data_IF_868189196510
#
_entry.id   IF_868189196510
#
_cell.length_a   1.000
_cell.length_b   1.000
_cell.length_c   1.000
_cell.angle_alpha   90.00
_cell.angle_beta   90.00
_cell.angle_gamma   90.00
#
_symmetry.space_group_name_H-M   'P 1'
#
loop_
_entity.id
_entity.type
_entity.pdbx_description
1 polymer ?
#
# COMPACT_ATOMS: atom_id res chain seq x y z
N UNK A 1 -17.26 13.71 15.63
CA UNK A 1 -17.01 15.02 14.34
C UNK A 1 -16.93 14.11 12.93
N UNK A 2 -17.42 14.88 11.76
CA UNK A 2 -18.24 13.83 10.58
C UNK A 2 -16.69 14.64 9.59
N UNK A 3 -16.90 13.19 8.70
CA UNK A 3 -15.88 13.57 7.86
C UNK A 3 -15.91 14.72 6.59
N UNK A 4 -17.65 14.91 6.86
CA UNK A 4 -17.92 15.82 5.63
C UNK A 4 -17.08 17.11 5.63
N UNK A 5 -17.09 17.11 7.55
CA UNK A 5 -16.44 18.42 7.82
C UNK A 5 -14.71 18.86 6.99
N UNK A 6 -14.23 17.68 7.45
CA UNK A 6 -12.41 17.82 6.88
C UNK A 6 -12.83 17.91 5.39
N UNK A 7 -13.27 17.90 4.78
CA UNK A 7 -13.70 18.28 3.12
C UNK A 7 -13.83 19.18 2.96
N UNK A 8 -14.26 20.70 3.78
CA UNK A 8 -14.53 21.81 3.73
C UNK A 8 -13.39 22.82 3.24
N UNK A 9 -12.63 23.34 1.94
CA UNK A 9 -12.14 24.17 1.05
C UNK A 9 -11.08 22.83 0.35
N UNK A 10 -11.67 21.60 0.78
CA UNK A 10 -10.75 20.72 -0.31
C UNK A 10 -10.93 20.64 -1.95
N UNK A 11 -10.44 20.84 -3.14
CA UNK A 11 -10.84 20.54 -4.33
C UNK A 11 -11.34 19.34 -4.78
N UNK A 12 -11.83 19.30 -5.68
CA UNK A 12 -12.19 17.87 -6.25
C UNK A 12 -11.45 17.07 -6.21
N UNK A 13 -10.17 17.01 -6.38
CA UNK A 13 -9.20 16.02 -6.95
C UNK A 13 -9.15 15.24 -5.54
N UNK A 14 -8.97 16.29 -4.11
CA UNK A 14 -8.25 15.59 -3.03
C UNK A 14 -10.71 14.84 -2.22
N UNK A 15 -10.77 15.45 -2.77
CA UNK A 15 -12.32 14.85 -2.06
C UNK A 15 -12.53 13.72 -3.26
N UNK A 16 -12.56 13.07 -4.51
CA UNK A 16 -12.91 11.95 -5.19
C UNK A 16 -11.54 11.26 -6.31
N UNK A 17 -10.30 11.27 -5.42
CA UNK A 17 -9.36 10.30 -6.14
C UNK A 17 -9.95 9.18 -5.43
N UNK A 18 -9.97 8.79 -4.33
CA UNK A 18 -10.74 7.12 -3.72
C UNK A 18 -11.59 6.61 -4.89
N UNK A 19 -12.38 7.27 -5.68
CA UNK A 19 -12.85 7.11 -6.08
C UNK A 19 -12.52 6.35 -8.22
N UNK A 20 -11.45 7.34 -7.97
CA UNK A 20 -10.90 6.60 -9.65
C UNK A 20 -9.95 5.92 -9.16
N UNK A 21 -9.27 5.52 -7.96
CA UNK A 21 -8.68 3.80 -7.49
C UNK A 21 -9.77 2.79 -7.51
N UNK A 22 -10.96 2.89 -7.24
CA UNK A 22 -11.73 1.80 -7.62
C UNK A 22 -12.09 1.63 -9.38
N UNK A 23 -12.11 3.04 -9.83
CA UNK A 23 -11.85 2.81 -11.64
C UNK A 23 -10.80 2.41 -11.95
N UNK A 24 -9.58 2.22 -11.46
CA UNK A 24 -8.50 1.23 -11.99
C UNK A 24 -8.12 0.22 -11.29
N UNK A 25 -8.86 -0.02 -10.50
CA UNK A 25 -8.50 -1.51 -9.55
C UNK A 25 -8.73 -2.91 -10.81
N UNK A 26 -9.35 -2.42 -11.53
CA UNK A 26 -9.85 -3.69 -12.44
C UNK A 26 -8.75 -3.69 -13.77
N UNK A 27 -8.46 -2.41 -13.88
CA UNK A 27 -7.48 -2.45 -14.83
C UNK A 27 -5.82 -3.17 -14.26
N UNK A 28 -5.36 -2.44 -13.46
CA UNK A 28 -4.32 -3.23 -12.24
C UNK A 28 -4.18 -4.30 -11.92
N UNK A 29 -5.34 -4.49 -11.58
CA UNK A 29 -5.51 -6.84 -11.70
C UNK A 29 -5.50 -7.36 -13.06
N UNK A 30 -5.65 -6.98 -13.47
CA UNK A 30 -5.37 -7.63 -15.19
C UNK A 30 -4.68 -7.74 -15.52
N UNK A 31 -3.81 -6.70 -15.97
CA UNK A 31 -2.70 -6.17 -16.30
C UNK A 31 -1.18 -7.29 -15.79
N UNK A 32 -0.67 -7.42 -14.90
CA UNK A 32 -0.10 -8.46 -14.77
C UNK A 32 -0.18 -10.01 -15.32
N UNK A 33 -1.19 -10.06 -15.67
CA UNK A 33 -1.89 -11.80 -16.21
C UNK A 33 -1.83 -12.01 -17.83
N UNK A 34 -1.76 -10.45 -18.52
CA UNK A 34 -1.98 -10.49 -19.99
C UNK A 34 -1.01 -11.08 -20.95
N UNK A 35 0.37 -11.14 -19.99
CA UNK A 35 1.73 -11.90 -21.32
C UNK A 35 1.18 -13.58 -20.82
N UNK A 36 1.16 -14.07 -19.46
CA UNK A 36 0.41 -15.54 -19.12
C UNK A 36 -0.41 -15.58 -20.16
N UNK A 37 -1.60 -15.03 -20.03
CA UNK A 37 -2.88 -15.53 -20.86
C UNK A 37 -2.72 -15.42 -22.48
N UNK A 38 -2.08 -14.85 -23.42
CA UNK A 38 -1.72 -14.93 -24.85
C UNK A 38 -0.33 -15.97 -24.66
N UNK A 39 0.20 -16.66 -23.34
CA UNK A 39 1.54 -17.91 -23.95
C UNK A 39 1.09 -19.20 -23.63
N UNK A 40 0.32 -19.13 -22.88
CA UNK A 40 -0.75 -20.21 -22.15
C UNK A 40 -1.84 -20.78 -22.94
N UNK A 41 -2.11 -22.45 -23.40
CA UNK A 41 -3.22 -22.85 -23.79
C UNK A 41 -4.58 -22.53 -23.31
N UNK A 42 -4.18 -22.64 -21.83
CA UNK A 42 -5.26 -22.82 -21.29
C UNK A 42 -5.38 -21.69 -19.84
N UNK A 43 -6.37 -21.19 -19.94
CA UNK A 43 -6.64 -19.75 -18.57
C UNK A 43 -6.13 -20.05 -17.46
N UNK A 44 -6.38 -22.02 -16.90
CA UNK A 44 -6.24 -22.32 -15.60
C UNK A 44 -4.62 -22.21 -15.57
N UNK A 45 -3.71 -22.52 -16.51
CA UNK A 45 -2.30 -22.50 -16.46
C UNK A 45 -2.04 -21.28 -16.50
N UNK A 46 -2.36 -20.45 -17.30
CA UNK A 46 -2.24 -19.21 -17.40
C UNK A 46 -1.94 -18.60 -16.22
N UNK A 47 -3.30 -18.84 -15.37
CA UNK A 47 -3.34 -18.22 -13.58
C UNK A 47 -2.42 -18.74 -13.18
N UNK A 48 -1.89 -20.17 -12.78
CA UNK A 48 -1.38 -21.09 -11.95
C UNK A 48 -0.03 -20.76 -12.30
N UNK A 49 0.37 -19.93 -13.34
CA UNK A 49 1.64 -19.85 -13.95
C UNK A 49 2.18 -18.16 -13.59
N UNK A 50 1.36 -17.58 -13.52
CA UNK A 50 1.06 -16.11 -13.20
C UNK A 50 1.11 -15.59 -11.62
N UNK A 51 0.61 -16.88 -11.24
CA UNK A 51 0.72 -16.77 -9.43
C UNK A 51 1.97 -17.38 -9.09
N UNK A 52 2.93 -18.40 -9.92
CA UNK A 52 3.86 -18.55 -8.95
C UNK A 52 5.20 -17.22 -9.43
N UNK A 53 4.58 -16.61 -10.32
CA UNK A 53 5.91 -14.99 -10.42
C UNK A 53 6.23 -13.92 -9.67
N UNK A 54 7.18 -14.16 -8.63
CA UNK A 54 7.26 -12.60 -7.91
C UNK A 54 6.94 -11.44 -8.56
N UNK A 55 7.07 -11.46 -9.59
CA UNK A 55 6.61 -10.57 -10.47
C UNK A 55 5.19 -9.96 -10.14
N UNK A 56 4.30 -10.89 -10.81
CA UNK A 56 3.09 -10.99 -10.45
C UNK A 56 2.37 -10.45 -9.35
N UNK A 57 2.89 -11.46 -8.19
CA UNK A 57 2.79 -11.41 -7.07
C UNK A 57 3.13 -10.22 -6.02
N UNK A 58 4.15 -9.14 -6.44
CA UNK A 58 4.64 -8.38 -6.52
C UNK A 58 3.43 -6.80 -6.75
N UNK A 59 3.38 -7.43 -7.99
CA UNK A 59 2.42 -5.84 -8.71
C UNK A 59 0.93 -5.99 -8.03
N UNK A 60 0.26 -7.71 -7.32
CA UNK A 60 -1.07 -7.60 -7.22
C UNK A 60 -1.03 -6.53 -5.60
N UNK A 61 0.20 -5.70 -5.16
CA UNK A 61 0.11 -4.94 -4.01
C UNK A 61 -0.58 -3.70 -4.86
N UNK A 62 -0.39 -3.14 -5.88
CA UNK A 62 -1.64 -2.14 -6.77
C UNK A 62 -2.43 -2.54 -6.50
N UNK A 63 -3.24 -3.46 -7.20
CA UNK A 63 -4.87 -3.42 -7.15
C UNK A 63 -5.55 -3.35 -5.70
N UNK A 64 -4.82 -4.24 -4.80
CA UNK A 64 -5.26 -4.24 -3.51
C UNK A 64 -5.33 -2.76 -2.93
N UNK A 65 -4.00 -2.45 -3.25
CA UNK A 65 -4.31 -1.11 -2.29
C UNK A 65 -5.22 -0.14 -2.79
N UNK A 66 -5.18 -0.04 -4.28
CA UNK A 66 -6.07 0.63 -4.84
C UNK A 66 -7.67 0.64 -4.15
N UNK A 67 -8.34 -0.36 -4.19
CA UNK A 67 -9.31 -1.02 -3.43
C UNK A 67 -9.67 -0.76 -1.89
N UNK A 68 -8.26 -0.58 -1.36
CA UNK A 68 -7.69 -0.32 -0.03
C UNK A 68 -8.39 1.28 0.17
N UNK A 69 -7.59 2.21 -0.40
CA UNK A 69 -8.08 3.23 -0.44
C UNK A 69 -9.54 4.06 -1.09
N UNK A 70 -10.59 3.35 -1.07
CA UNK A 70 -11.65 3.16 -1.29
C UNK A 70 -12.02 2.83 -0.59
N UNK A 71 -12.21 1.78 -0.03
CA UNK A 71 -12.48 1.49 1.47
C UNK A 71 -12.66 2.12 2.84
N UNK A 72 -10.86 3.05 2.39
CA UNK A 72 -10.14 3.64 3.50
C UNK A 72 -11.33 5.35 4.00
N UNK A 73 -11.25 5.80 2.66
CA UNK A 73 -11.70 7.26 2.26
C UNK A 73 -12.62 7.93 1.70
N UNK A 74 -13.37 6.49 0.66
CA UNK A 74 -14.61 7.13 0.11
C UNK A 74 -15.65 7.34 0.78
N UNK A 75 -16.06 6.13 1.63
CA UNK A 75 -17.51 5.98 2.11
C UNK A 75 -17.03 5.22 3.26
N UNK A 76 -17.23 5.47 4.75
CA UNK A 76 -17.49 4.49 5.50
C UNK A 76 -18.89 3.93 5.62
N UNK A 77 -18.90 2.98 6.41
CA UNK A 77 -20.59 1.96 6.26
C UNK A 77 -21.97 2.65 7.00
N UNK A 78 -21.44 4.29 7.11
CA UNK A 78 -22.43 5.11 7.91
C UNK A 78 -22.64 5.89 6.40
N UNK A 79 -21.98 6.04 5.42
CA UNK A 79 -21.74 6.93 4.38
C UNK A 79 -21.02 7.93 4.15
N UNK A 80 -20.27 8.34 5.56
CA UNK A 80 -19.46 9.34 5.34
C UNK A 80 -18.46 9.27 4.62
N UNK A 81 -18.01 9.97 3.87
CA UNK A 81 -16.74 10.47 3.34
C UNK A 81 -15.84 11.00 4.19
N UNK A 82 -13.84 10.22 4.13
CA UNK A 82 -12.87 10.45 4.33
C UNK A 82 -12.59 9.96 5.89
N UNK A 83 -13.97 9.34 6.68
CA UNK A 83 -13.99 9.12 7.86
C UNK A 83 -12.56 8.89 8.83
N UNK A 84 -11.77 7.97 7.46
CA UNK A 84 -10.23 7.99 8.26
C UNK A 84 -9.88 9.08 8.79
N UNK A 85 -9.54 10.00 7.95
CA UNK A 85 -9.06 11.53 8.33
C UNK A 85 -9.24 11.46 10.18
N UNK A 86 -10.52 12.32 10.51
CA UNK A 86 -11.05 12.68 11.89
C UNK A 86 -10.68 11.35 12.74
N UNK A 87 -10.76 9.90 12.11
CA UNK A 87 -10.60 9.09 13.19
C UNK A 87 -9.12 8.94 13.82
N UNK A 88 -8.23 9.01 12.41
CA UNK A 88 -6.74 8.69 12.84
C UNK A 88 -6.46 9.99 13.98
N UNK A 89 -6.87 11.34 13.38
CA UNK A 89 -6.52 12.74 14.21
C UNK A 89 -7.06 12.48 15.74
N UNK A 90 -8.02 11.49 15.95
CA UNK A 90 -8.22 11.77 17.14
C UNK A 90 -7.83 10.45 18.21
N UNK A 91 -7.41 9.56 17.49
CA UNK A 91 -6.59 8.19 18.15
C UNK A 91 -4.77 8.38 17.77
N UNK A 92 -4.05 7.89 16.82
CA UNK A 92 -3.08 8.02 16.96
C UNK A 92 -2.67 8.94 16.72
N UNK A 93 -3.19 10.05 15.76
CA UNK A 93 -2.90 11.66 15.42
C UNK A 93 -2.32 12.37 16.90
N UNK A 94 -3.71 11.98 17.63
CA UNK A 94 -2.93 12.65 18.73
C UNK A 94 -1.87 12.30 19.66
N UNK A 95 -1.95 11.03 19.73
CA UNK A 95 -0.77 10.09 20.74
C UNK A 95 0.78 11.34 19.85
N UNK A 96 0.37 11.33 18.85
CA UNK A 96 2.02 11.45 17.99
C UNK A 96 2.51 12.72 17.93
N UNK A 97 1.23 13.86 17.48
CA UNK A 97 1.10 14.73 17.20
C UNK A 97 0.59 16.39 17.78
N UNK A 98 0.18 15.99 19.29
CA UNK A 98 0.05 17.18 20.26
C UNK A 98 -1.65 17.80 19.16
N UNK A 99 -2.49 16.99 18.76
CA UNK A 99 -3.44 17.63 18.33
C UNK A 99 -4.56 17.45 18.77
N UNK A 100 -4.57 17.89 19.97
CA UNK A 100 -5.84 18.43 21.21
C UNK A 100 -5.27 19.80 21.17
N UNK A 101 -4.47 19.95 21.01
CA UNK A 101 -4.00 21.75 20.46
C UNK A 101 -3.86 22.21 19.63
N UNK A 102 -3.98 21.62 18.43
CA UNK A 102 -3.68 22.17 17.25
C UNK A 102 -5.35 21.91 16.26
N UNK A 103 -6.27 21.19 17.26
CA UNK A 103 -7.44 20.77 17.05
C UNK A 103 -7.59 19.21 15.48
N UNK A 104 -8.46 18.49 16.23
CA UNK A 104 -8.58 17.39 16.07
C UNK A 104 -9.21 16.87 14.24
N UNK A 105 -9.82 17.93 13.69
CA UNK A 105 -10.00 18.36 12.02
C UNK A 105 -8.89 18.03 11.25
N UNK A 106 -7.63 18.84 11.52
CA UNK A 106 -7.18 18.82 10.29
C UNK A 106 -5.14 18.61 10.95
N UNK A 107 -5.08 17.95 12.20
CA UNK A 107 -4.23 17.48 12.98
C UNK A 107 -3.70 16.04 13.30
N UNK A 108 -3.20 15.12 12.65
CA UNK A 108 -1.83 15.73 11.48
C UNK A 108 -2.48 15.59 9.90
N UNK A 109 -3.81 14.73 9.80
CA UNK A 109 -3.46 14.32 8.47
C UNK A 109 -5.01 15.21 8.32
N UNK A 110 -4.46 15.72 7.16
CA UNK A 110 -6.17 16.92 5.80
C UNK A 110 -6.05 16.04 4.87
N UNK A 111 -7.09 16.50 3.75
CA UNK A 111 -7.16 15.63 2.27
C UNK A 111 -6.14 15.62 1.68
N UNK A 112 -5.48 16.66 1.52
CA UNK A 112 -4.17 17.04 0.58
C UNK A 112 -2.86 16.13 1.39
N UNK A 113 -2.27 16.30 2.50
CA UNK A 113 -1.44 14.77 2.94
C UNK A 113 -2.23 13.92 2.53
N UNK A 114 -3.14 13.14 2.98
CA UNK A 114 -3.89 11.73 2.74
C UNK A 114 -3.44 11.43 1.35
N UNK A 115 -4.03 12.33 0.36
CA UNK A 115 -3.93 12.10 -0.90
C UNK A 115 -2.43 12.04 -1.42
N UNK A 116 -1.73 13.18 -1.06
CA UNK A 116 -0.10 12.95 -1.57
C UNK A 116 0.36 11.78 -1.15
N UNK A 117 0.18 11.21 0.27
CA UNK A 117 0.83 9.84 0.44
C UNK A 117 0.77 8.78 -0.29
N UNK A 118 -0.89 8.99 -0.46
CA UNK A 118 -1.55 7.60 -1.32
C UNK A 118 -1.48 7.24 -2.64
N UNK A 119 -1.64 8.81 -3.07
CA UNK A 119 -1.39 8.61 -4.83
C UNK A 119 0.04 8.75 -5.07
N UNK A 120 0.82 9.41 -4.52
CA UNK A 120 2.34 8.95 -4.19
C UNK A 120 2.89 8.10 -4.15
N UNK A 121 2.66 7.16 -3.17
CA UNK A 121 3.05 5.92 -2.51
C UNK A 121 2.08 4.70 -3.67
N UNK A 122 1.10 4.64 -3.69
CA UNK A 122 0.42 3.83 -4.49
C UNK A 122 0.32 3.63 -6.48
N UNK A 123 0.09 4.89 -6.19
CA UNK A 123 -0.62 5.08 -7.63
C UNK A 123 1.17 5.57 -9.16
N UNK A 124 2.04 6.06 -8.07
CA UNK A 124 3.36 6.62 -8.50
C UNK A 124 4.23 5.69 -8.38
N UNK A 125 4.40 5.33 -6.96
CA UNK A 125 5.60 4.58 -6.23
C UNK A 125 5.31 3.23 -7.10
N UNK A 126 4.43 2.45 -5.88
CA UNK A 126 4.12 1.30 -6.37
C UNK A 126 4.24 0.75 -8.30
N UNK A 127 3.66 1.59 -8.93
CA UNK A 127 3.74 1.29 -10.58
C UNK A 127 5.06 1.09 -10.99
N UNK A 128 5.23 2.67 -10.66
CA UNK A 128 7.29 2.88 -10.87
C UNK A 128 7.70 1.70 -11.04
N UNK A 129 8.01 1.28 -9.20
CA UNK A 129 8.39 0.33 -8.54
C UNK A 129 8.12 -1.23 -9.58
N UNK A 130 6.98 -1.50 -9.93
CA UNK A 130 6.81 -2.48 -10.83
C UNK A 130 7.19 -2.41 -12.39
N UNK A 131 7.49 -1.42 -12.91
CA UNK A 131 7.86 -0.87 -13.90
C UNK A 131 8.75 -1.44 -14.34
N UNK A 132 9.63 -0.54 -13.35
CA UNK A 132 11.13 -0.96 -13.04
C UNK A 132 11.48 -2.35 -12.96
N UNK A 133 10.81 -3.27 -12.30
CA UNK A 133 11.13 -4.49 -11.86
C UNK A 133 10.84 -5.41 -13.01
N UNK A 134 9.41 -4.88 -13.71
CA UNK A 134 9.82 -5.78 -14.79
C UNK A 134 10.88 -5.33 -16.09
N UNK A 135 11.48 -4.41 -16.11
CA UNK A 135 12.28 -4.12 -17.29
C UNK A 135 13.91 -4.63 -16.32
N UNK A 136 14.35 -4.15 -15.41
CA UNK A 136 15.37 -4.47 -14.56
C UNK A 136 15.60 -6.12 -14.45
N UNK A 137 14.46 -6.69 -14.92
CA UNK A 137 14.26 -8.03 -14.01
C UNK A 137 15.48 -8.76 -12.97
N UNK A 138 15.49 -10.52 -12.72
CA UNK A 138 16.94 -10.81 -11.55
C UNK A 138 16.26 -10.41 -10.35
N UNK A 139 16.58 -9.99 -9.72
CA UNK A 139 16.65 -9.73 -8.24
C UNK A 139 15.21 -8.41 -8.23
N UNK A 140 15.51 -7.60 -9.34
CA UNK A 140 14.85 -7.09 -9.68
C UNK A 140 13.09 -7.19 -8.85
N UNK A 141 12.74 -8.36 -9.97
CA UNK A 141 11.57 -8.30 -9.72
C UNK A 141 11.08 -9.28 -8.90
N UNK A 142 11.43 -9.23 -7.38
CA UNK A 142 10.95 -9.61 -6.06
C UNK A 142 10.35 -7.99 -5.48
N UNK A 143 10.85 -6.96 -5.90
CA UNK A 143 10.77 -5.14 -5.49
C UNK A 143 9.29 -4.94 -4.87
N UNK A 144 8.12 -5.57 -5.82
CA UNK A 144 6.96 -5.50 -5.36
C UNK A 144 6.50 -5.95 -4.25
N UNK A 145 7.60 -7.28 -3.89
CA UNK A 145 7.33 -8.13 -2.56
C UNK A 145 7.70 -7.06 -1.28
N UNK A 146 8.64 -6.31 -1.60
CA UNK A 146 8.94 -5.70 -0.08
C UNK A 146 8.03 -4.87 -0.18
N UNK A 147 7.12 -4.17 -1.32
CA UNK A 147 6.04 -3.38 -1.11
C UNK A 147 4.29 -4.07 -0.52
N UNK A 148 4.71 -5.66 -0.48
CA UNK A 148 3.47 -6.18 0.48
C UNK A 148 3.88 -5.96 2.35
N UNK A 149 4.91 -5.52 2.50
CA UNK A 149 5.32 -5.24 4.07
C UNK A 149 5.08 -4.02 3.99
N UNK A 150 4.86 -2.89 3.76
CA UNK A 150 4.35 -2.10 3.24
C UNK A 150 2.32 -2.17 4.01
N UNK A 151 2.57 -2.76 3.32
CA UNK A 151 0.74 -3.32 3.00
C UNK A 151 0.08 -4.10 4.66
N UNK A 152 1.03 -4.90 4.79
CA UNK A 152 1.30 -5.98 6.16
C UNK A 152 1.31 -4.83 7.24
N UNK A 153 2.40 -3.82 7.38
CA UNK A 153 2.94 -3.02 8.16
C UNK A 153 1.03 -1.86 8.60
N UNK A 154 0.77 -1.40 7.37
CA UNK A 154 -0.43 -0.39 7.34
C UNK A 154 -1.41 -1.17 7.75
N UNK A 155 -1.79 -2.33 7.42
CA UNK A 155 -3.48 -3.00 7.77
C UNK A 155 -2.91 -3.48 9.15
N UNK A 156 -1.73 -3.67 9.64
CA UNK A 156 -1.53 -4.11 11.13
C UNK A 156 -1.88 -3.07 12.27
N UNK A 157 -0.90 -2.03 11.89
CA UNK A 157 -0.53 -1.06 13.00
C UNK A 157 -1.56 -0.01 12.70
N UNK A 158 -2.18 0.20 11.24
CA UNK A 158 -2.94 1.30 11.08
C UNK A 158 -4.40 0.88 11.16
N UNK A 159 -4.75 0.04 11.01
CA UNK A 159 -5.84 -0.94 11.22
C UNK A 159 -6.87 -1.60 12.46
N UNK A 160 -6.20 -2.50 12.05
CA UNK A 160 -6.16 -3.61 12.91
C UNK A 160 -5.61 -3.43 14.26
N UNK A 161 -4.60 -2.97 14.72
CA UNK A 161 -4.25 -2.97 15.89
C UNK A 161 -4.85 -1.70 16.69
N UNK A 162 -5.34 -0.49 16.30
CA UNK A 162 -6.26 0.44 16.33
C UNK A 162 -8.02 -0.12 16.96
N UNK A 163 -7.99 -0.86 16.24
CA UNK A 163 -9.17 -1.61 16.21
C UNK A 163 -9.51 -2.56 17.61
N UNK A 164 -8.13 -3.55 17.75
CA UNK A 164 -8.15 -4.05 18.36
C UNK A 164 -8.18 -3.42 20.40
N UNK A 165 -7.72 -2.25 19.95
CA UNK A 165 -6.91 -1.66 21.02
C UNK A 165 -8.27 -0.66 21.70
N UNK A 166 -8.69 -0.07 20.93
CA UNK A 166 -9.71 1.27 21.08
C UNK A 166 -11.16 0.88 20.85
N UNK A 167 -11.76 -0.39 20.52
CA UNK A 167 -12.68 -1.13 20.48
C UNK A 167 -13.70 -0.14 20.08
N UNK A 168 -13.35 0.72 19.07
CA UNK A 168 -13.95 1.60 17.70
C UNK A 168 -14.15 2.45 17.33
N UNK A 169 -13.76 2.24 16.32
CA UNK A 169 -13.58 3.26 14.75
C UNK A 169 -14.43 3.27 14.04
N UNK A 170 -15.20 4.14 14.46
CA UNK A 170 -16.58 4.79 13.67
C UNK A 170 -17.17 3.78 12.49
N UNK A 171 -17.53 2.82 13.40
CA UNK A 171 -18.50 1.61 12.46
C UNK A 171 -19.21 0.78 13.47
N UNK A 172 -19.20 0.63 14.78
CA UNK A 172 -20.02 0.24 15.45
C UNK A 172 -21.23 -0.01 16.17
N UNK A 173 -21.92 -0.53 14.78
CA UNK A 173 -23.17 -0.98 15.15
C UNK A 173 -23.02 -2.66 14.48
N UNK A 174 -22.88 -3.46 15.81
CA UNK A 174 -22.74 -5.09 16.20
C UNK A 174 -22.66 -5.37 14.54
N UNK A 175 -23.04 -5.46 14.20
CA UNK A 175 -23.26 -6.05 12.41
C UNK A 175 -22.89 -5.89 11.25
N UNK A 176 -22.64 -4.39 11.34
CA UNK A 176 -22.10 -3.87 9.83
C UNK A 176 -20.62 -3.78 9.74
N UNK A 177 -19.56 -3.96 10.40
CA UNK A 177 -18.36 -3.41 10.94
C UNK A 177 -17.39 -4.69 10.20
N UNK A 178 -18.12 -5.63 9.47
CA UNK A 178 -16.96 -6.39 8.70
C UNK A 178 -16.34 -6.08 7.58
N UNK A 179 -16.52 -4.79 6.91
CA UNK A 179 -16.09 -4.51 5.95
C UNK A 179 -14.61 -3.85 5.82
N UNK A 180 -14.62 -2.91 6.42
CA UNK A 180 -13.03 -2.94 7.21
C UNK A 180 -12.18 -3.16 7.49
N UNK A 181 -12.42 -4.12 8.50
CA UNK A 181 -11.21 -5.21 8.93
C UNK A 181 -11.40 -6.13 8.12
N UNK A 182 -12.01 -6.84 6.70
CA UNK A 182 -12.02 -7.47 5.90
C UNK A 182 -10.72 -7.60 5.25
N UNK A 183 -10.60 -5.93 4.34
CA UNK A 183 -9.82 -5.96 3.11
C UNK A 183 -8.00 -6.05 4.27
N UNK A 184 -8.36 -5.22 5.52
CA UNK A 184 -6.98 -5.26 6.21
C UNK A 184 -6.55 -6.73 6.64
N UNK A 185 -7.38 -7.02 7.06
CA UNK A 185 -7.04 -9.49 7.62
C UNK A 185 -6.76 -9.91 6.03
N UNK A 186 -7.55 -9.71 4.65
CA UNK A 186 -7.19 -10.05 3.59
C UNK A 186 -5.54 -9.85 3.41
N UNK A 187 -5.48 -8.35 3.26
CA UNK A 187 -3.93 -8.10 3.15
C UNK A 187 -3.13 -8.48 4.03
N UNK A 188 -2.96 -8.40 5.34
CA UNK A 188 -2.02 -9.25 5.98
C UNK A 188 -2.26 -10.92 5.81
N UNK A 189 -3.02 -11.16 6.03
CA UNK A 189 -3.55 -12.99 5.30
C UNK A 189 -2.64 -13.20 4.12
N UNK A 190 -3.07 -12.77 2.86
CA UNK A 190 -2.58 -12.59 1.71
C UNK A 190 -1.06 -12.45 1.75
N UNK A 191 -0.62 -10.84 2.61
CA UNK A 191 0.48 -10.71 2.06
C UNK A 191 1.73 -11.40 3.18
N UNK A 192 1.26 -11.90 3.80
CA UNK A 192 2.13 -13.05 4.73
C UNK A 192 2.08 -14.25 4.08
N UNK A 193 0.89 -14.64 3.04
CA UNK A 193 1.57 -15.56 2.39
C UNK A 193 2.38 -15.60 0.94
N UNK A 194 2.15 -14.50 0.29
CA UNK A 194 3.28 -13.95 -0.16
C UNK A 194 4.68 -13.83 0.31
N UNK A 195 4.99 -13.32 1.28
CA UNK A 195 6.14 -13.16 1.90
C UNK A 195 6.79 -14.56 2.54
N UNK A 196 5.81 -16.00 2.82
CA UNK A 196 5.92 -17.14 3.11
C UNK A 196 6.36 -17.73 1.72
N UNK A 197 5.74 -18.08 0.79
CA UNK A 197 5.99 -18.14 -0.59
C UNK A 197 7.31 -17.99 -1.78
N UNK A 198 7.84 -16.68 -0.73
CA UNK A 198 9.27 -16.12 -1.81
C UNK A 198 10.08 -17.07 -1.43
N UNK A 199 10.94 -17.72 -2.38
CA UNK A 199 12.16 -18.36 -2.03
C UNK A 199 13.52 -17.06 -1.15
N UNK A 200 14.12 -17.94 -0.42
CA UNK A 200 14.73 -17.27 0.92
C UNK A 200 14.04 -16.66 2.19
N UNK A 201 12.82 -17.55 2.33
CA UNK A 201 11.66 -16.74 3.05
C UNK A 201 11.82 -16.04 3.98
N UNK A 202 12.33 -15.99 5.50
CA UNK A 202 12.67 -15.73 6.44
C UNK A 202 13.33 -14.19 6.21
N UNK A 203 14.32 -14.30 5.74
CA UNK A 203 15.25 -12.87 5.80
C UNK A 203 14.97 -12.09 4.61
N UNK A 204 14.33 -11.87 3.68
CA UNK A 204 13.53 -11.59 2.60
C UNK A 204 12.22 -10.74 3.31
N UNK A 205 11.63 -11.78 3.59
CA UNK A 205 10.32 -11.49 4.83
C UNK A 205 10.76 -10.31 5.66
N UNK A 206 11.49 -10.68 6.59
CA UNK A 206 12.01 -9.83 7.39
C UNK A 206 12.10 -8.15 6.95
N UNK A 207 13.14 -8.51 5.92
CA UNK A 207 13.68 -7.27 5.28
C UNK A 207 12.39 -6.17 4.52
N UNK A 208 11.52 -6.84 4.24
CA UNK A 208 10.37 -6.43 3.57
C UNK A 208 9.27 -5.89 5.02
N UNK A 209 9.00 -6.41 5.59
CA UNK A 209 8.13 -5.68 6.90
C UNK A 209 9.08 -4.96 7.46
N UNK A 210 10.38 -4.75 7.39
CA UNK A 210 11.26 -3.67 7.95
C UNK A 210 10.95 -2.46 7.17
N UNK A 211 10.89 -2.32 5.51
CA UNK A 211 10.53 -1.92 4.62
C UNK A 211 9.30 -1.30 5.31
N UNK A 212 8.16 -1.62 5.25
CA UNK A 212 6.98 -1.57 5.73
C UNK A 212 6.96 -0.46 6.67
N UNK A 213 7.95 -0.96 7.82
CA UNK A 213 7.77 0.10 9.44
C UNK A 213 9.07 1.13 9.09
N UNK A 214 10.03 0.69 7.86
CA UNK A 214 10.65 2.26 7.89
C UNK A 214 9.78 3.04 6.75
N UNK A 215 9.04 2.50 5.99
CA UNK A 215 8.10 3.85 5.42
C UNK A 215 7.43 4.26 6.51
N UNK A 216 6.66 3.77 7.04
CA UNK A 216 5.51 4.26 7.75
C UNK A 216 6.75 5.53 9.06
N UNK A 217 7.34 5.28 9.58
CA UNK A 217 8.11 5.61 10.62
C UNK A 217 9.01 7.62 9.28
N UNK A 218 9.33 7.17 7.85
CA UNK A 218 9.83 8.52 7.38
C UNK A 218 8.74 8.93 6.82
N UNK A 219 7.94 8.26 6.27
CA UNK A 219 7.10 9.07 5.60
C UNK A 219 5.39 9.86 6.05
N UNK A 220 5.10 9.05 6.79
CA UNK A 220 4.04 9.41 8.05
C UNK A 220 4.67 10.02 9.16
N UNK A 221 5.54 10.02 9.85
CA UNK A 221 6.46 10.00 11.01
C UNK A 221 6.80 11.64 10.24
N UNK A 222 7.93 11.41 9.98
CA UNK A 222 9.22 12.36 10.04
C UNK A 222 8.15 13.32 8.75
N UNK A 223 7.78 12.98 7.69
CA UNK A 223 6.90 13.94 6.34
C UNK A 223 5.75 14.40 6.75
N UNK A 224 4.63 14.08 7.46
CA UNK A 224 3.95 14.97 7.89
C UNK A 224 4.30 15.42 9.13
N UNK A 225 5.48 15.29 9.88
CA UNK A 225 5.98 16.32 10.73
C UNK A 225 6.71 17.83 10.24
N UNK A 226 7.27 17.25 9.34
CA UNK A 226 8.01 18.43 8.54
C UNK A 226 6.84 19.59 7.88
N UNK A 227 5.79 18.87 7.46
CA UNK A 227 4.19 19.21 6.27
C UNK A 227 4.03 20.26 7.50
N UNK A 228 3.33 19.70 9.25
CA UNK A 228 2.55 20.61 10.05
C UNK A 228 3.86 21.50 10.68
N UNK A 229 5.12 20.90 11.28
CA UNK A 229 6.00 21.69 12.46
C UNK A 229 6.72 23.08 11.16
N UNK A 230 7.11 22.28 10.38
CA UNK A 230 8.38 23.22 9.75
C UNK A 230 7.35 24.11 8.61
N UNK A 231 5.88 24.12 8.22
CA UNK A 231 5.28 24.29 7.67
C UNK A 231 5.69 24.01 5.91
N UNK A 232 6.17 23.02 5.50
CA UNK A 232 6.20 23.06 4.29
C UNK A 232 5.30 22.11 3.51
N UNK A 233 5.69 22.40 1.83
CA UNK A 233 4.69 21.67 1.58
C UNK A 233 4.21 20.67 1.33
N UNK A 234 3.26 19.65 1.13
CA UNK A 234 2.80 18.61 1.59
C UNK A 234 3.18 17.35 0.62
N UNK A 235 3.55 17.72 -0.55
CA UNK A 235 3.88 17.35 -1.82
C UNK A 235 5.39 16.51 -1.57
N UNK A 236 6.04 17.10 -0.22
CA UNK A 236 7.32 16.70 0.05
C UNK A 236 7.20 15.42 0.94
N UNK A 237 5.83 15.50 1.36
CA UNK A 237 5.91 13.75 1.95
C UNK A 237 5.11 12.74 0.90
N UNK A 238 4.51 13.61 -0.29
CA UNK A 238 4.39 12.87 -1.39
C UNK A 238 5.20 12.31 -2.07
N UNK A 239 6.54 13.18 -2.17
CA UNK A 239 8.14 12.73 -2.70
C UNK A 239 8.46 11.82 -1.81
N UNK A 240 8.12 11.43 -0.65
CA UNK A 240 9.15 11.17 0.36
C UNK A 240 8.33 9.52 -0.19
N UNK A 241 6.97 9.41 -0.16
CA UNK A 241 6.08 8.08 -0.53
C UNK A 241 6.52 7.50 -1.90
N UNK A 242 7.01 8.51 -2.67
CA UNK A 242 7.20 7.78 -4.34
C UNK A 242 8.62 7.15 -3.98
N UNK A 243 9.63 7.93 -3.02
CA UNK A 243 11.21 7.43 -3.33
C UNK A 243 11.22 6.03 -2.39
N UNK A 244 9.96 5.83 -1.13
CA UNK A 244 10.34 4.67 -0.27
C UNK A 244 9.14 3.39 -1.09
N UNK A 245 8.91 4.19 -1.90
CA UNK A 245 7.72 2.73 -1.77
C UNK A 245 8.32 2.26 -3.63
N UNK A 246 9.75 2.84 -4.16
CA UNK A 246 10.20 2.93 -5.54
C UNK A 246 11.84 2.70 -5.22
N UNK A 247 12.63 3.38 -5.23
CA UNK A 247 13.68 2.84 -5.03
C UNK A 247 14.21 2.38 -3.67
N UNK A 248 13.66 2.64 -2.51
CA UNK A 248 14.06 1.80 -1.61
C UNK A 248 13.46 -0.06 -1.92
N UNK A 249 12.49 -0.15 -2.41
CA UNK A 249 11.76 -1.67 -2.30
C UNK A 249 12.98 -2.39 -3.60
N UNK A 250 13.45 -1.05 -4.78
CA UNK A 250 13.93 -1.97 -5.55
C UNK A 250 15.83 -1.92 -5.01
N UNK A 251 16.22 -0.88 -4.72
CA UNK A 251 17.36 -1.43 -3.32
C UNK A 251 17.54 -2.58 -2.42
N UNK A 252 16.41 -2.79 -1.91
CA UNK A 252 16.11 -3.92 -1.07
C UNK A 252 16.05 -5.32 -1.82
N UNK A 253 15.81 -5.35 -3.07
CA UNK A 253 15.56 -6.39 -3.36
C UNK A 253 17.16 -6.97 -4.10
N UNK A 254 17.36 -5.63 -4.95
CA UNK A 254 19.09 -6.38 -5.45
C UNK A 254 20.23 -6.74 -4.69
N UNK A 255 19.80 -6.11 -3.16
CA UNK A 255 20.76 -6.72 -2.27
C UNK A 255 20.61 -7.88 -0.91
N UNK A 256 18.95 -8.57 -1.11
CA UNK A 256 18.36 -9.77 -0.54
C UNK A 256 17.45 -10.82 -1.44
N UNK A 257 16.92 -10.25 -2.66
CA UNK A 257 16.36 -11.03 -2.91
C UNK A 257 17.23 -12.54 -3.19
N UNK A 258 16.28 -13.53 -3.07
CA UNK A 258 17.37 -15.29 -3.73
C UNK A 258 17.91 -14.92 -4.75
N UNK A 259 19.18 -15.17 -4.90
CA UNK A 259 19.90 -15.56 -6.01
C UNK A 259 19.61 -17.12 -6.86
N UNK A 260 19.19 -18.02 -5.87
CA UNK A 260 19.33 -19.20 -6.56
C UNK A 260 18.23 -19.90 -7.37
N UNK A 261 17.38 -19.37 -7.65
CA UNK A 261 16.20 -19.01 -8.63
C UNK A 261 16.54 -18.55 -10.25
N UNK A 262 16.80 -17.50 -10.12
CA UNK A 262 16.41 -16.56 -11.12
C UNK A 262 18.47 -16.95 -12.00
N UNK A 263 19.40 -17.38 -11.13
CA UNK A 263 20.23 -18.12 -11.71
C UNK A 263 20.22 -19.72 -12.74
N UNK A 264 18.61 -20.28 -12.22
CA UNK A 264 18.29 -21.13 -12.94
C UNK A 264 17.50 -21.34 -13.98
N UNK A 265 16.71 -19.69 -13.94
CA UNK A 265 16.29 -19.32 -15.27
C UNK A 265 17.47 -18.90 -16.76
N UNK A 266 18.23 -18.43 -16.35
CA UNK A 266 18.83 -17.71 -17.15
C UNK A 266 19.53 -18.78 -18.09
N UNK A 267 20.30 -19.85 -17.25
CA UNK A 267 20.76 -20.82 -17.57
C UNK A 267 19.59 -21.92 -18.94
N UNK A 268 18.61 -21.65 -18.68
CA UNK A 268 17.38 -22.09 -19.44
C UNK A 268 16.96 -21.55 -20.61
N UNK A 269 17.58 -19.62 -20.59
CA UNK A 269 17.02 -18.38 -21.82
C UNK A 269 18.35 -19.15 -22.98
N UNK A 270 19.71 -19.27 -22.09
CA UNK A 270 20.79 -19.40 -22.90
C UNK A 270 21.05 -20.86 -23.70
N UNK A 271 20.55 -21.69 -23.08
CA UNK A 271 20.26 -22.81 -23.94
C UNK A 271 19.09 -22.86 -25.08
N UNK A 272 18.59 -22.31 -25.43
CA UNK A 272 17.17 -22.27 -26.06
C UNK A 272 17.55 -20.65 -27.13
N UNK A 273 18.46 -20.37 -26.95
CA UNK A 273 19.08 -19.23 -28.41
C UNK A 273 20.50 -19.74 -29.10
#
# INVERSE_FOLDING_TARGET
>A
MSGPEVLKGATWFETNWPFMSSFFFPIALVVPFLPFFFSRPSIKSAFLDALRSPYVLGWLTVPFYLIHQTEEHAYDLRGWRYAFVPNFNHGVGALLFDCEKQGHLRCPLEPRITLEVNVGCVWIGFVVCMICAHYLRGPYAYAGICNWGMCIVNSLGGHLLPWLLMGYNPGDDIMWMRHRAFQSLFQVAFGIYVLATCPGTCRFAAVAIFDGILFHAIVFGIGTSISIKLGWPTEVTGLLSIIFTTAFPLRLASCFAPRSEYDKMKDSDEESA
#
